data_IF_858707890778
#
_entry.id   IF_858707890778
#
_cell.length_a   1.000
_cell.length_b   1.000
_cell.length_c   1.000
_cell.angle_alpha   90.00
_cell.angle_beta   90.00
_cell.angle_gamma   90.00
#
_symmetry.space_group_name_H-M   'P 1'
#
loop_
_entity.id
_entity.type
_entity.pdbx_description
1 polymer ?
#
# COMPACT_ATOMS: atom_id res chain seq x y z
N UNK A 1 -30.19 -29.44 -58.01
CA UNK A 1 -28.25 -28.60 -58.08
C UNK A 1 -28.22 -27.75 -57.07
N UNK A 2 -26.88 -28.09 -56.18
CA UNK A 2 -25.96 -27.23 -55.62
C UNK A 2 -25.67 -26.03 -56.50
N UNK A 3 -24.52 -25.32 -55.69
CA UNK A 3 -23.90 -25.53 -54.52
C UNK A 3 -23.82 -24.11 -52.75
N UNK A 4 -23.84 -24.58 -52.04
CA UNK A 4 -22.24 -24.62 -50.80
C UNK A 4 -21.61 -23.70 -51.01
N UNK A 5 -22.05 -22.71 -49.46
CA UNK A 5 -20.79 -22.20 -49.16
C UNK A 5 -20.29 -20.77 -49.70
N UNK A 6 -20.41 -19.47 -49.02
CA UNK A 6 -19.55 -18.86 -48.41
C UNK A 6 -20.08 -18.06 -47.36
N UNK A 7 -19.14 -18.34 -46.02
CA UNK A 7 -19.35 -17.44 -44.57
C UNK A 7 -17.82 -16.33 -45.12
N UNK A 8 -18.02 -15.03 -45.29
CA UNK A 8 -17.16 -14.15 -45.22
C UNK A 8 -17.62 -14.09 -43.53
N UNK A 9 -16.48 -14.32 -42.88
CA UNK A 9 -16.04 -13.92 -41.09
C UNK A 9 -15.90 -12.48 -41.31
N UNK A 10 -16.20 -11.83 -40.30
CA UNK A 10 -15.58 -10.50 -39.70
C UNK A 10 -14.71 -9.92 -40.90
N UNK A 11 -14.93 -8.76 -41.30
CA UNK A 11 -14.33 -7.43 -41.94
C UNK A 11 -13.03 -7.45 -40.73
N UNK A 12 -12.21 -7.23 -41.22
CA UNK A 12 -10.97 -7.20 -40.37
C UNK A 12 -10.82 -5.80 -40.11
N UNK A 13 -10.84 -5.32 -38.56
CA UNK A 13 -10.73 -4.13 -37.75
C UNK A 13 -9.44 -3.60 -38.51
N UNK A 14 -8.58 -3.85 -38.69
CA UNK A 14 -7.11 -3.66 -38.90
C UNK A 14 -6.85 -3.25 -40.45
N UNK A 15 -7.79 -2.37 -41.70
CA UNK A 15 -7.80 -2.04 -42.61
C UNK A 15 -7.68 -0.72 -42.16
N UNK A 16 -7.66 -0.36 -41.24
CA UNK A 16 -7.31 1.45 -41.08
C UNK A 16 -5.66 1.75 -41.44
N UNK A 17 -5.47 2.02 -42.96
CA UNK A 17 -4.70 2.86 -43.13
C UNK A 17 -4.03 4.05 -42.53
N UNK A 18 -3.44 3.96 -41.87
CA UNK A 18 -3.00 4.65 -40.90
C UNK A 18 -1.87 5.44 -41.93
N UNK A 19 -1.80 6.26 -42.71
CA UNK A 19 -1.13 7.51 -43.21
C UNK A 19 0.17 7.87 -42.34
N UNK A 20 0.84 7.13 -42.62
CA UNK A 20 1.81 7.42 -41.25
C UNK A 20 2.47 8.87 -42.09
N UNK A 21 2.61 9.86 -41.92
CA UNK A 21 3.38 10.77 -43.06
C UNK A 21 4.89 9.95 -42.44
N UNK A 22 5.72 9.22 -43.59
CA UNK A 22 6.94 9.43 -43.47
C UNK A 22 8.10 10.82 -42.67
N UNK A 23 8.55 10.48 -41.57
CA UNK A 23 9.57 11.38 -41.02
C UNK A 23 11.18 11.11 -42.19
N UNK A 24 10.83 12.36 -43.30
CA UNK A 24 11.63 12.37 -43.51
C UNK A 24 12.91 12.92 -43.28
N UNK A 25 14.47 12.38 -43.41
CA UNK A 25 15.29 13.00 -42.42
C UNK A 25 15.62 13.98 -43.05
N UNK A 26 15.26 14.79 -41.67
CA UNK A 26 16.10 15.82 -41.27
C UNK A 26 17.35 15.66 -40.20
N UNK A 27 18.36 15.38 -41.04
CA UNK A 27 19.49 15.75 -40.36
C UNK A 27 19.73 16.72 -39.06
N UNK A 28 18.80 16.61 -37.84
CA UNK A 28 19.26 18.21 -37.26
C UNK A 28 20.42 17.64 -36.35
N UNK A 29 21.43 18.44 -36.85
CA UNK A 29 22.80 18.74 -36.49
C UNK A 29 22.51 18.83 -34.73
N UNK A 30 23.00 17.98 -34.17
CA UNK A 30 22.53 17.71 -32.81
C UNK A 30 23.86 19.12 -32.42
N UNK A 31 22.95 20.32 -32.14
CA UNK A 31 23.78 21.76 -31.37
C UNK A 31 24.25 20.79 -29.90
N UNK A 32 25.00 20.73 -29.67
CA UNK A 32 25.57 20.21 -28.32
C UNK A 32 24.65 21.00 -27.21
N UNK A 33 24.00 20.29 -26.55
CA UNK A 33 23.53 21.03 -25.85
C UNK A 33 23.91 22.41 -24.84
N UNK A 34 23.15 23.15 -24.94
CA UNK A 34 23.46 24.49 -24.73
C UNK A 34 24.01 24.91 -23.41
N UNK A 35 23.92 24.26 -22.31
CA UNK A 35 24.64 23.59 -21.22
C UNK A 35 26.23 23.31 -21.65
N UNK A 36 26.31 22.55 -22.17
CA UNK A 36 27.96 22.02 -22.36
C UNK A 36 29.14 22.80 -23.07
N UNK A 37 28.40 24.07 -23.48
CA UNK A 37 29.45 25.51 -23.44
C UNK A 37 29.46 26.72 -23.18
N UNK A 38 29.04 26.36 -21.85
CA UNK A 38 28.88 27.15 -20.81
C UNK A 38 30.19 27.39 -20.20
N UNK A 39 30.84 28.43 -19.74
CA UNK A 39 31.82 28.29 -18.68
C UNK A 39 31.43 28.74 -17.48
N UNK A 40 32.32 28.06 -16.53
CA UNK A 40 32.17 27.73 -14.90
C UNK A 40 31.59 29.20 -14.64
N UNK A 41 31.55 30.57 -14.95
CA UNK A 41 31.19 31.73 -14.53
C UNK A 41 29.88 31.55 -14.95
N UNK A 42 29.45 31.38 -16.20
CA UNK A 42 28.19 31.99 -17.08
C UNK A 42 27.13 30.51 -15.82
N UNK A 43 27.83 29.55 -15.83
CA UNK A 43 27.15 28.30 -14.72
C UNK A 43 26.32 28.72 -13.91
N UNK A 44 27.59 29.09 -12.90
CA UNK A 44 27.37 29.82 -11.42
C UNK A 44 26.26 31.07 -11.46
N UNK A 45 26.25 32.13 -12.65
CA UNK A 45 25.43 32.81 -12.44
C UNK A 45 23.70 32.54 -12.07
N UNK A 46 24.09 31.32 -13.70
CA UNK A 46 22.57 30.95 -13.76
C UNK A 46 21.99 29.92 -13.05
N UNK A 47 22.87 29.10 -11.88
CA UNK A 47 22.59 28.79 -11.07
C UNK A 47 22.05 29.37 -9.49
N UNK A 48 22.94 30.40 -9.94
CA UNK A 48 22.40 31.74 -9.16
C UNK A 48 21.12 32.02 -8.93
N UNK A 49 20.79 32.60 -10.21
CA UNK A 49 19.46 33.48 -10.34
C UNK A 49 18.20 32.22 -10.85
N UNK A 50 18.26 30.75 -10.38
CA UNK A 50 17.59 29.70 -10.45
C UNK A 50 17.19 29.87 -8.90
N UNK A 51 18.42 29.43 -8.36
CA UNK A 51 18.14 29.72 -6.64
C UNK A 51 17.59 30.80 -6.18
N UNK A 52 17.61 31.86 -6.81
CA UNK A 52 16.82 33.38 -6.24
C UNK A 52 15.77 33.18 -6.82
N UNK A 53 15.53 32.38 -8.11
CA UNK A 53 13.81 32.03 -8.38
C UNK A 53 12.96 31.35 -7.58
N UNK A 54 13.72 30.38 -7.47
CA UNK A 54 13.13 28.92 -6.40
C UNK A 54 13.53 29.92 -4.74
N UNK A 55 13.97 30.15 -4.24
CA UNK A 55 14.07 31.03 -3.18
C UNK A 55 12.62 32.09 -2.78
N UNK A 56 12.43 33.24 -4.12
CA UNK A 56 11.38 34.26 -4.58
C UNK A 56 10.36 33.15 -3.96
N UNK A 57 10.16 31.63 -5.22
CA UNK A 57 8.99 31.14 -5.39
C UNK A 57 8.88 30.53 -4.55
N UNK A 58 9.43 30.48 -3.24
CA UNK A 58 9.47 29.84 -1.98
C UNK A 58 8.78 30.65 -0.93
N UNK A 59 9.17 31.94 -0.99
CA UNK A 59 8.55 33.41 -0.05
C UNK A 59 7.50 34.00 -0.80
N UNK A 60 6.79 33.77 -2.04
CA UNK A 60 6.02 34.04 -2.60
C UNK A 60 4.76 33.11 -2.47
N UNK A 61 5.34 31.51 -2.66
CA UNK A 61 4.24 30.38 -2.86
C UNK A 61 3.73 29.99 -1.52
N UNK A 62 2.75 30.77 -0.85
CA UNK A 62 1.63 30.75 0.22
C UNK A 62 1.07 29.45 0.12
N UNK A 63 1.50 28.25 -1.00
CA UNK A 63 0.22 26.89 -1.03
C UNK A 63 0.63 25.80 -1.49
N UNK A 64 2.23 25.73 -1.55
CA UNK A 64 2.87 24.27 -1.70
C UNK A 64 3.05 23.54 -0.62
N UNK A 65 3.01 24.67 0.50
CA UNK A 65 3.25 24.19 1.82
C UNK A 65 2.56 23.73 2.82
N UNK A 66 1.41 24.67 2.93
CA UNK A 66 -0.16 24.70 3.25
C UNK A 66 -0.49 23.21 2.70
N UNK A 67 -0.63 23.09 1.51
CA UNK A 67 -1.14 21.88 0.45
C UNK A 67 -0.59 20.96 1.12
N UNK A 68 0.66 20.39 1.07
CA UNK A 68 1.20 19.20 1.51
C UNK A 68 1.13 19.26 3.04
N UNK A 69 0.57 20.11 4.00
CA UNK A 69 0.76 20.25 5.70
C UNK A 69 -0.60 19.80 5.24
N UNK A 70 -1.45 19.97 4.31
CA UNK A 70 -3.00 19.29 4.63
C UNK A 70 -2.91 18.24 4.61
N UNK A 71 -2.41 17.28 3.14
CA UNK A 71 -2.06 16.24 2.66
C UNK A 71 -1.22 15.56 3.60
N UNK A 72 -0.37 16.12 4.28
CA UNK A 72 -0.14 15.34 5.49
C UNK A 72 -0.75 15.02 6.51
N UNK A 73 -1.69 15.98 7.55
CA UNK A 73 -2.66 15.47 7.88
C UNK A 73 -3.37 15.10 7.50
N UNK A 74 -4.28 14.75 6.46
CA UNK A 74 -5.27 14.25 5.59
C UNK A 74 -4.76 12.77 5.90
N UNK A 75 -3.41 12.42 5.61
CA UNK A 75 -2.89 11.22 5.08
C UNK A 75 -3.05 10.07 6.71
N UNK A 76 -2.44 10.88 7.30
CA UNK A 76 -1.80 10.88 9.07
C UNK A 76 -3.16 10.29 9.82
N UNK A 77 -4.78 11.06 9.12
CA UNK A 77 -5.93 11.13 9.61
C UNK A 77 -6.29 9.51 9.21
N UNK A 78 -6.18 8.91 7.96
CA UNK A 78 -6.30 8.07 6.81
C UNK A 78 -5.92 6.91 7.53
N UNK A 79 -4.85 7.14 8.20
CA UNK A 79 -3.46 5.96 8.81
C UNK A 79 -3.87 5.65 10.35
N UNK A 80 -4.32 7.02 10.89
CA UNK A 80 -5.38 6.46 12.34
C UNK A 80 -6.27 5.93 12.17
N UNK A 81 -7.65 6.11 11.18
CA UNK A 81 -8.43 5.60 10.73
C UNK A 81 -8.29 4.55 9.84
N UNK A 82 -6.99 3.79 9.24
CA UNK A 82 -6.55 2.31 9.45
C UNK A 82 -6.25 1.58 9.97
N UNK A 83 -5.47 2.02 10.94
CA UNK A 83 -4.42 1.87 12.57
C UNK A 83 -6.22 1.30 13.85
N UNK A 84 -6.80 2.40 13.18
CA UNK A 84 -8.06 2.23 14.60
C UNK A 84 -9.10 1.00 13.97
N UNK A 85 -9.69 1.32 12.41
CA UNK A 85 -11.37 0.51 11.78
C UNK A 85 -10.33 -0.69 10.63
N UNK A 86 -8.38 -1.18 11.58
CA UNK A 86 -8.08 -2.60 11.01
C UNK A 86 -9.35 -3.19 11.54
N UNK A 87 -10.49 -4.17 10.71
CA UNK A 87 -11.11 -5.32 11.01
C UNK A 87 -9.92 -6.48 10.94
N UNK A 88 -9.10 -6.42 12.39
CA UNK A 88 -7.94 -7.75 12.84
C UNK A 88 -8.33 -8.67 11.86
N UNK A 89 -7.72 -8.40 10.49
CA UNK A 89 -6.96 -9.81 9.77
C UNK A 89 -6.79 -10.61 10.84
N UNK A 90 -7.15 -11.69 11.13
CA UNK A 90 -6.65 -13.23 11.60
C UNK A 90 -5.32 -13.30 10.86
N UNK A 91 -4.31 -13.11 12.13
CA UNK A 91 -3.51 -13.77 12.05
C UNK A 91 -2.50 -13.90 13.23
N UNK A 92 -2.54 -14.98 14.19
CA UNK A 92 -1.92 -15.16 15.45
C UNK A 92 -0.79 -15.07 15.56
N UNK A 93 -0.97 -13.91 16.50
CA UNK A 93 1.14 -12.97 16.96
C UNK A 93 0.54 -13.49 18.29
N UNK A 94 1.23 -14.82 18.12
CA UNK A 94 1.88 -15.28 19.65
C UNK A 94 2.45 -14.02 20.52
N UNK A 95 1.92 -13.91 21.78
CA UNK A 95 2.72 -13.12 22.55
C UNK A 95 2.42 -12.26 23.20
N UNK A 96 1.73 -11.10 23.85
CA UNK A 96 2.33 -11.06 25.01
C UNK A 96 1.19 -10.25 26.23
N UNK A 97 0.64 -10.49 26.59
CA UNK A 97 -0.03 -10.44 28.42
C UNK A 97 -0.82 -8.47 28.21
N UNK A 98 -1.62 -8.73 27.99
CA UNK A 98 -2.78 -7.72 28.95
C UNK A 98 -4.17 -8.31 29.09
N UNK A 99 -4.32 -8.31 30.23
CA UNK A 99 -6.15 -8.75 30.64
C UNK A 99 -7.13 -9.56 29.74
N UNK A 100 -7.43 -10.67 30.24
CA UNK A 100 -8.51 -11.13 30.69
C UNK A 100 -9.68 -11.38 29.00
N UNK A 101 -9.65 -11.45 28.40
CA UNK A 101 -10.45 -12.36 27.27
C UNK A 101 -9.85 -13.71 26.41
N UNK A 102 -10.53 -14.53 27.35
CA UNK A 102 -10.10 -16.01 26.63
C UNK A 102 -11.18 -16.10 25.79
N UNK A 103 -10.84 -15.71 24.18
CA UNK A 103 -11.50 -16.39 22.97
C UNK A 103 -12.85 -17.10 22.96
N UNK A 104 -14.12 -16.69 22.83
CA UNK A 104 -15.13 -17.70 23.54
C UNK A 104 -14.63 -19.47 22.97
N UNK A 105 -14.25 -19.43 21.41
CA UNK A 105 -13.77 -20.26 20.80
C UNK A 105 -12.78 -21.46 21.38
N UNK A 106 -11.66 -20.70 22.08
CA UNK A 106 -11.12 -20.85 23.43
C UNK A 106 -11.76 -21.53 24.57
N UNK A 107 -12.15 -20.63 25.30
CA UNK A 107 -12.65 -21.23 26.53
C UNK A 107 -14.03 -22.47 26.17
N UNK A 108 -14.44 -22.49 25.08
CA UNK A 108 -15.33 -24.04 24.71
C UNK A 108 -14.14 -24.93 24.89
N UNK A 109 -12.89 -24.88 24.27
CA UNK A 109 -12.32 -25.74 24.12
C UNK A 109 -11.42 -26.41 25.14
N UNK A 110 -11.04 -25.55 26.13
CA UNK A 110 -10.77 -25.53 27.34
C UNK A 110 -11.64 -26.37 28.35
N UNK A 111 -13.15 -26.02 28.29
CA UNK A 111 -13.98 -26.72 28.94
C UNK A 111 -14.40 -28.17 28.72
N UNK A 112 -14.70 -28.33 27.33
CA UNK A 112 -14.18 -29.92 26.94
C UNK A 112 -12.88 -30.14 27.05
N UNK A 113 -11.73 -29.88 26.78
CA UNK A 113 -10.58 -30.62 27.49
C UNK A 113 -10.79 -31.48 28.79
N UNK A 114 -11.34 -30.35 29.88
CA UNK A 114 -11.65 -30.58 31.27
C UNK A 114 -12.67 -31.42 31.36
N UNK A 115 -13.47 -31.17 30.77
CA UNK A 115 -14.46 -32.43 30.62
C UNK A 115 -14.05 -33.94 29.94
N UNK A 116 -13.20 -33.58 29.73
CA UNK A 116 -12.45 -35.36 28.62
C UNK A 116 -11.49 -35.83 29.67
N UNK A 117 -11.14 -35.13 31.23
CA UNK A 117 -10.65 -35.52 31.83
C UNK A 117 -9.34 -34.82 31.65
N UNK A 118 -8.69 -34.11 30.84
CA UNK A 118 -7.39 -33.74 30.80
C UNK A 118 -7.01 -33.00 31.78
N UNK A 119 -5.77 -32.94 32.98
CA UNK A 119 -5.26 -31.99 34.06
C UNK A 119 -5.23 -31.41 33.13
N UNK A 120 -5.45 -29.96 34.19
CA UNK A 120 -5.74 -28.47 34.14
C UNK A 120 -4.24 -27.83 33.80
N UNK A 121 -2.72 -28.83 34.02
CA UNK A 121 -1.82 -27.96 33.83
C UNK A 121 -1.33 -28.46 32.46
N UNK A 122 -2.02 -29.50 32.09
CA UNK A 122 -1.57 -29.75 30.28
C UNK A 122 -2.29 -29.29 29.53
N UNK A 123 -3.40 -28.51 30.25
CA UNK A 123 -4.29 -27.92 28.95
C UNK A 123 -3.46 -26.35 29.01
N UNK A 124 -3.04 -26.05 30.15
CA UNK A 124 -2.38 -24.66 30.44
C UNK A 124 -1.24 -24.49 29.56
N UNK A 125 -0.43 -25.85 29.68
CA UNK A 125 0.64 -25.87 28.71
C UNK A 125 0.73 -25.78 27.13
N UNK A 126 -0.66 -26.59 26.93
CA UNK A 126 -1.45 -27.18 25.20
C UNK A 126 -1.56 -25.53 24.73
N UNK A 127 -2.42 -25.01 25.59
CA UNK A 127 -3.48 -23.59 25.66
C UNK A 127 -1.63 -22.22 25.64
N UNK A 128 -0.87 -22.30 26.28
CA UNK A 128 -0.09 -21.06 26.26
C UNK A 128 -0.47 -20.37 27.63
N UNK A 129 -1.88 -20.92 28.02
CA UNK A 129 -2.79 -20.28 28.95
C UNK A 129 -2.27 -20.06 30.66
N UNK A 130 -1.97 -19.41 31.45
CA UNK A 130 -1.83 -19.61 32.83
C UNK A 130 -2.70 -20.50 33.44
N UNK A 131 -2.15 -21.23 34.30
CA UNK A 131 -2.89 -22.11 35.11
C UNK A 131 -4.16 -21.05 36.08
N UNK A 132 -3.92 -20.20 36.34
CA UNK A 132 -5.23 -18.97 36.62
C UNK A 132 -6.27 -19.03 36.21
N UNK A 133 -6.18 -18.57 34.81
CA UNK A 133 -6.95 -18.76 33.48
C UNK A 133 -7.61 -19.76 33.27
N UNK A 134 -7.15 -20.83 33.73
CA UNK A 134 -7.52 -22.64 33.57
C UNK A 134 -8.52 -22.37 34.17
N UNK A 135 -7.91 -22.53 35.74
CA UNK A 135 -8.81 -22.39 36.53
C UNK A 135 -10.30 -21.34 36.82
N UNK A 136 -10.01 -20.28 36.25
CA UNK A 136 -11.07 -19.63 36.18
C UNK A 136 -12.19 -19.62 35.17
N UNK A 137 -11.70 -19.97 34.02
CA UNK A 137 -12.67 -21.21 33.01
C UNK A 137 -13.72 -22.18 33.89
N UNK A 138 -13.14 -22.98 34.77
CA UNK A 138 -13.75 -23.58 35.49
C UNK A 138 -14.72 -23.29 37.03
N UNK A 139 -14.35 -22.25 37.16
CA UNK A 139 -14.97 -21.59 39.04
C UNK A 139 -16.50 -21.09 37.63
N UNK A 140 -16.06 -20.33 36.23
CA UNK A 140 -17.48 -19.85 35.21
C UNK A 140 -18.20 -20.80 35.07
N UNK A 141 -18.24 -22.35 35.89
CA UNK A 141 -19.08 -23.22 35.37
C UNK A 141 -19.98 -23.92 36.69
N UNK A 142 -19.66 -22.97 38.00
CA UNK A 142 -20.87 -22.88 39.01
C UNK A 142 -21.79 -21.63 38.93
#
# INVERSE_FOLDING_TARGET
MPPKGSSPRTLDLFEYTLTVPTPSELAVSAKPPALASLSDVQLAQQLGQLLEEVQRRMGKGRGTGSELEAAVKQACESLQRLVLSSPRQDRPSRSSKTSSVLQEGQRKAVRAALAAGVAPTQVAKHFGLSLASVRKVLEERL
#
